data_IF_493528533120
#
_entry.id   IF_493528533120
#
_cell.length_a   1.000
_cell.length_b   1.000
_cell.length_c   1.000
_cell.angle_alpha   90.00
_cell.angle_beta   90.00
_cell.angle_gamma   90.00
#
_symmetry.space_group_name_H-M   'P 1'
#
loop_
_entity.id
_entity.type
_entity.pdbx_description
1 polymer ?
#
# COMPACT_ATOMS: atom_id res chain seq x y z
N UNK A 1 -8.74 -1.67 -28.93
CA UNK A 1 -6.79 -0.78 -28.85
C UNK A 1 -6.73 -1.71 -27.53
N UNK A 2 -5.29 -2.35 -27.87
CA UNK A 2 -4.44 -2.53 -26.21
C UNK A 2 -3.93 -1.31 -25.89
N UNK A 3 -4.25 -2.09 -24.20
CA UNK A 3 -3.77 -0.51 -23.81
C UNK A 3 -2.27 -0.77 -22.92
N UNK A 4 -1.44 0.50 -23.04
CA UNK A 4 -0.12 0.15 -22.34
C UNK A 4 -0.47 0.80 -20.76
N UNK A 5 0.47 -0.23 -19.73
CA UNK A 5 0.79 0.63 -18.51
C UNK A 5 2.15 0.26 -17.88
N UNK A 6 2.84 1.00 -17.63
CA UNK A 6 4.39 1.34 -17.14
C UNK A 6 3.77 0.75 -15.69
N UNK A 7 4.92 0.14 -14.78
CA UNK A 7 4.86 -0.44 -13.87
C UNK A 7 6.55 0.51 -13.15
N UNK A 8 6.53 0.80 -12.63
CA UNK A 8 7.82 1.72 -11.79
C UNK A 8 7.89 1.10 -10.50
N UNK A 9 9.15 0.66 -10.11
CA UNK A 9 9.71 0.29 -9.12
C UNK A 9 9.27 -1.37 -8.69
N UNK A 10 9.38 -2.52 -9.82
CA UNK A 10 8.56 -3.97 -9.79
C UNK A 10 9.56 -4.55 -8.95
N UNK A 11 10.53 -3.99 -8.33
CA UNK A 11 11.20 -4.91 -7.21
C UNK A 11 9.98 -4.97 -6.01
N UNK A 12 9.05 -4.10 -5.59
CA UNK A 12 8.19 -4.65 -5.30
C UNK A 12 7.05 -5.94 -5.79
N UNK A 13 7.73 -6.92 -5.72
CA UNK A 13 7.30 -8.04 -6.41
C UNK A 13 6.10 -8.14 -5.68
N UNK A 14 5.40 -7.70 -5.18
CA UNK A 14 3.98 -8.12 -4.19
C UNK A 14 2.90 -7.40 -5.02
N UNK A 15 3.29 -6.24 -4.84
CA UNK A 15 2.72 -4.97 -5.66
C UNK A 15 2.49 -5.42 -7.29
N UNK A 16 3.73 -6.08 -7.89
CA UNK A 16 3.95 -5.65 -9.33
C UNK A 16 2.55 -7.19 -9.54
N UNK A 17 2.99 -8.66 -9.18
CA UNK A 17 2.16 -9.61 -9.23
C UNK A 17 0.43 -9.24 -9.14
N UNK A 18 0.60 -8.43 -8.03
CA UNK A 18 -1.02 -7.74 -7.84
C UNK A 18 -2.06 -7.37 -9.02
N UNK A 19 -1.16 -6.37 -9.38
CA UNK A 19 -1.28 -5.68 -10.91
C UNK A 19 -1.44 -6.17 -12.18
N UNK A 20 -0.70 -7.30 -11.98
CA UNK A 20 -0.53 -7.78 -13.00
C UNK A 20 -1.42 -8.76 -13.35
N UNK A 21 -1.80 -9.66 -12.02
CA UNK A 21 -3.27 -10.67 -11.79
C UNK A 21 -4.25 -9.63 -11.97
N UNK A 22 -4.77 -8.44 -11.42
CA UNK A 22 -5.51 -7.47 -12.04
C UNK A 22 -5.90 -7.12 -12.68
N UNK A 23 -5.19 -7.23 -13.91
CA UNK A 23 -5.21 -7.05 -15.53
C UNK A 23 -6.14 -7.74 -16.54
N UNK A 24 -5.05 -9.82 -15.87
CA UNK A 24 -5.13 -10.43 -16.00
C UNK A 24 -6.71 -10.95 -15.91
N UNK A 25 -7.54 -10.60 -14.40
CA UNK A 25 -8.51 -10.65 -14.26
C UNK A 25 -9.82 -9.73 -14.65
N UNK A 26 -9.32 -8.99 -15.07
CA UNK A 26 -10.51 -7.32 -16.13
C UNK A 26 -10.60 -7.78 -17.38
N UNK A 27 -9.44 -8.69 -17.69
CA UNK A 27 -9.54 -9.25 -19.53
C UNK A 27 -9.43 -8.10 -20.49
N UNK A 28 -8.91 -8.56 -21.13
CA UNK A 28 -8.55 -8.04 -22.52
C UNK A 28 -7.42 -8.13 -22.86
N UNK A 29 -6.67 -7.66 -24.01
CA UNK A 29 -5.18 -6.94 -24.45
C UNK A 29 -4.50 -6.01 -23.70
N UNK A 30 -3.54 -6.46 -23.39
CA UNK A 30 -3.25 -5.33 -22.16
C UNK A 30 -1.26 -5.67 -22.69
N UNK A 31 -0.45 -4.54 -22.78
CA UNK A 31 0.99 -4.12 -22.85
C UNK A 31 1.93 -3.61 -21.46
N UNK A 32 1.82 -4.59 -20.66
CA UNK A 32 2.72 -4.24 -19.55
C UNK A 32 4.07 -3.97 -19.29
N UNK A 33 4.32 -2.49 -19.13
CA UNK A 33 5.82 -2.73 -19.31
C UNK A 33 6.39 -2.28 -17.82
N UNK A 34 7.46 -3.32 -17.58
CA UNK A 34 8.20 -3.25 -16.09
C UNK A 34 9.66 -2.47 -16.26
N UNK A 35 9.64 -1.55 -14.85
CA UNK A 35 10.59 -1.00 -14.82
C UNK A 35 11.25 -1.14 -13.07
N UNK A 36 12.57 -1.35 -13.19
CA UNK A 36 13.06 -1.23 -12.02
C UNK A 36 14.72 -0.88 -12.02
N UNK A 37 15.39 -0.06 -11.16
CA UNK A 37 16.76 0.49 -11.43
C UNK A 37 17.62 -1.10 -10.91
N UNK A 38 16.96 -1.97 -9.92
CA UNK A 38 17.82 -3.46 -9.68
C UNK A 38 17.42 -4.21 -10.33
N UNK A 39 18.64 -4.47 -11.31
CA UNK A 39 18.66 -5.82 -12.39
C UNK A 39 18.03 -7.34 -12.04
N UNK A 40 18.13 -7.28 -10.72
CA UNK A 40 17.94 -8.83 -9.96
C UNK A 40 16.46 -8.30 -9.87
N UNK A 41 16.19 -7.68 -9.28
CA UNK A 41 14.68 -7.18 -9.16
C UNK A 41 13.71 -7.11 -10.43
N UNK A 42 14.33 -6.34 -11.38
CA UNK A 42 13.94 -6.32 -12.85
C UNK A 42 13.68 -7.74 -13.06
N UNK A 43 14.62 -8.72 -13.51
CA UNK A 43 14.94 -10.17 -13.77
C UNK A 43 13.51 -10.58 -12.86
N UNK A 44 13.64 -11.28 -11.80
CA UNK A 44 12.39 -11.68 -11.33
C UNK A 44 10.90 -11.34 -11.25
N UNK A 45 10.82 -10.07 -11.91
CA UNK A 45 9.28 -9.17 -12.00
C UNK A 45 9.56 -9.18 -13.20
N UNK A 46 9.53 -9.62 -14.06
CA UNK A 46 9.70 -10.16 -15.70
C UNK A 46 9.33 -11.25 -15.58
N UNK A 47 10.08 -12.51 -15.14
CA UNK A 47 9.80 -14.10 -14.98
C UNK A 47 8.22 -14.44 -14.22
N UNK A 48 8.45 -13.53 -13.04
CA UNK A 48 7.62 -13.26 -12.75
C UNK A 48 5.86 -13.53 -13.23
N UNK A 49 6.03 -11.98 -13.80
CA UNK A 49 4.58 -11.53 -15.04
C UNK A 49 4.27 -12.44 -15.68
N UNK A 50 5.79 -12.86 -16.69
CA UNK A 50 5.32 -14.11 -17.69
C UNK A 50 4.69 -15.45 -17.61
N UNK A 51 5.41 -16.18 -16.63
CA UNK A 51 4.88 -17.09 -15.80
C UNK A 51 3.23 -17.11 -15.28
N UNK A 52 2.94 -15.96 -14.39
CA UNK A 52 1.62 -15.84 -14.30
C UNK A 52 0.73 -15.07 -15.66
N UNK A 53 0.85 -15.03 -16.98
CA UNK A 53 0.35 -14.76 -17.97
C UNK A 53 0.38 -16.25 -18.59
N UNK A 54 1.12 -17.08 -18.44
CA UNK A 54 1.20 -18.34 -19.70
C UNK A 54 0.30 -18.86 -18.59
N UNK A 55 0.69 -19.41 -16.87
CA UNK A 55 -0.39 -20.11 -16.22
C UNK A 55 -1.81 -19.67 -16.23
N UNK A 56 -2.67 -18.02 -16.65
CA UNK A 56 -3.67 -17.65 -17.22
C UNK A 56 -4.31 -17.50 -18.60
N UNK A 57 -3.00 -18.05 -19.25
CA UNK A 57 -3.36 -17.99 -21.09
C UNK A 57 -3.87 -16.49 -21.23
N UNK A 58 -3.45 -15.60 -20.56
CA UNK A 58 -4.29 -14.04 -20.83
C UNK A 58 -3.76 -13.58 -21.99
N UNK A 59 -3.93 -12.86 -22.76
CA UNK A 59 -3.52 -11.94 -23.60
C UNK A 59 -2.40 -10.61 -23.32
N UNK A 60 -2.11 -10.85 -22.34
CA UNK A 60 -0.42 -9.45 -21.66
C UNK A 60 0.44 -9.76 -22.39
N UNK A 61 0.94 -8.83 -22.68
CA UNK A 61 2.33 -9.04 -23.08
C UNK A 61 3.23 -8.13 -22.18
N UNK A 62 4.27 -8.82 -21.49
CA UNK A 62 5.48 -8.40 -20.69
C UNK A 62 6.48 -7.62 -21.37
N UNK A 63 6.96 -6.61 -21.04
CA UNK A 63 8.39 -6.04 -21.70
C UNK A 63 9.13 -5.63 -20.19
N UNK A 64 10.48 -5.33 -20.26
CA UNK A 64 10.78 -4.75 -18.69
C UNK A 64 12.10 -3.68 -19.80
N UNK A 65 12.78 -3.02 -19.05
CA UNK A 65 13.83 -1.96 -18.99
C UNK A 65 14.28 -1.17 -17.84
N UNK A 66 15.44 -1.26 -17.54
CA UNK A 66 16.26 -0.96 -16.39
C UNK A 66 16.12 0.77 -16.76
N UNK A 67 16.05 1.18 -17.70
CA UNK A 67 15.89 2.69 -18.52
C UNK A 67 14.07 3.43 -18.11
N UNK A 68 12.84 3.26 -17.28
CA UNK A 68 12.06 4.28 -18.06
C UNK A 68 11.95 4.55 -19.09
N UNK A 69 12.59 5.68 -19.23
CA UNK A 69 12.75 6.64 -20.55
C UNK A 69 12.43 5.19 -22.33
N UNK A 70 12.74 4.64 -22.02
CA UNK A 70 12.71 3.05 -23.24
C UNK A 70 11.39 3.25 -23.14
N UNK A 71 10.34 2.80 -22.38
CA UNK A 71 8.90 2.22 -22.13
C UNK A 71 7.81 3.15 -22.00
N UNK A 72 8.01 4.50 -21.77
CA UNK A 72 7.32 5.30 -20.95
C UNK A 72 6.63 5.98 -22.31
N UNK A 73 6.94 6.36 -23.40
CA UNK A 73 6.71 6.64 -24.86
C UNK A 73 5.86 5.84 -25.16
N UNK A 74 3.95 6.89 -25.22
CA UNK A 74 2.92 6.06 -25.33
C UNK A 74 1.95 5.07 -24.30
N UNK A 75 2.39 5.04 -23.20
CA UNK A 75 1.64 4.48 -22.11
C UNK A 75 0.55 5.25 -21.88
N UNK A 76 -0.69 4.28 -21.88
CA UNK A 76 -2.32 4.96 -21.20
C UNK A 76 -1.70 5.17 -19.74
N UNK A 77 -0.90 4.65 -19.02
CA UNK A 77 -0.68 4.75 -17.42
C UNK A 77 0.41 4.20 -17.26
N UNK A 78 0.85 4.93 -15.97
CA UNK A 78 1.95 4.90 -15.14
C UNK A 78 1.81 4.66 -13.94
N UNK A 79 2.25 3.59 -13.08
CA UNK A 79 1.91 3.07 -11.88
C UNK A 79 3.42 3.04 -11.37
N UNK A 80 3.51 3.95 -10.15
CA UNK A 80 4.76 3.66 -9.24
C UNK A 80 4.43 3.22 -7.92
N UNK A 81 5.19 2.16 -7.62
CA UNK A 81 5.42 1.55 -6.15
C UNK A 81 7.26 1.68 -5.95
N UNK A 82 7.73 2.74 -6.25
CA UNK A 82 8.99 2.49 -6.03
C UNK A 82 9.48 3.02 -4.47
N UNK A 83 10.25 2.30 -4.09
CA UNK A 83 10.68 2.88 -2.59
C UNK A 83 12.47 3.17 -2.73
N UNK A 84 12.89 4.28 -3.06
CA UNK A 84 14.03 4.77 -2.78
C UNK A 84 15.17 4.63 -1.64
N UNK A 85 15.98 3.99 -2.11
CA UNK A 85 16.77 3.33 -0.81
C UNK A 85 16.50 1.72 -0.12
N UNK A 86 15.44 1.55 -1.37
CA UNK A 86 14.81 -0.16 -0.67
C UNK A 86 14.96 -0.09 0.86
N UNK A 87 14.29 -0.93 0.90
CA UNK A 87 14.25 -1.61 2.61
C UNK A 87 15.31 -1.02 3.49
N UNK A 88 16.65 -0.97 3.31
CA UNK A 88 17.32 -1.07 4.22
C UNK A 88 17.13 0.83 4.52
N UNK A 89 16.94 1.66 3.32
CA UNK A 89 16.70 2.76 4.16
C UNK A 89 15.65 2.98 4.63
N UNK A 90 14.62 2.24 4.59
CA UNK A 90 13.58 2.49 5.22
C UNK A 90 13.47 1.74 6.72
N UNK A 91 14.58 0.86 7.10
CA UNK A 91 14.56 0.24 8.22
C UNK A 91 15.33 1.71 9.02
N UNK A 92 16.29 2.40 8.35
CA UNK A 92 16.98 3.59 8.72
C UNK A 92 16.30 4.26 9.36
N UNK A 93 15.17 4.58 8.77
CA UNK A 93 13.67 5.95 9.24
C UNK A 93 13.22 5.36 9.84
N UNK A 94 13.07 3.92 10.53
CA UNK A 94 12.71 3.35 12.01
C UNK A 94 13.99 3.58 12.87
N UNK A 95 14.82 2.81 12.34
CA UNK A 95 15.68 2.16 13.64
C UNK A 95 16.54 3.57 14.13
N UNK A 96 16.67 4.36 13.30
CA UNK A 96 18.04 5.28 13.67
C UNK A 96 17.33 6.51 14.62
N UNK A 97 15.92 6.96 14.72
CA UNK A 97 15.36 7.49 15.66
C UNK A 97 15.14 6.77 16.41
N UNK A 98 15.10 5.61 17.29
CA UNK A 98 14.91 5.18 18.28
C UNK A 98 16.42 5.60 19.67
N UNK A 99 17.22 6.13 18.72
CA UNK A 99 18.38 6.32 19.77
C UNK A 99 18.12 7.91 20.02
N UNK A 100 17.27 8.68 19.49
CA UNK A 100 16.76 9.98 20.42
C UNK A 100 14.70 9.60 20.96
N UNK A 101 14.64 7.84 21.52
CA UNK A 101 13.50 7.93 21.76
C UNK A 101 12.93 7.76 21.03
N UNK A 102 12.48 8.03 19.79
CA UNK A 102 11.60 8.16 18.98
C UNK A 102 10.86 6.81 18.55
N UNK A 103 9.76 6.46 18.65
CA UNK A 103 9.66 4.89 18.33
C UNK A 103 8.28 4.93 17.38
N UNK A 104 8.39 4.30 16.09
CA UNK A 104 7.05 4.23 15.00
C UNK A 104 7.30 2.69 15.13
N UNK A 105 6.06 2.35 14.16
CA UNK A 105 5.58 1.35 13.91
C UNK A 105 5.65 1.11 12.13
N UNK A 106 6.06 1.98 11.69
CA UNK A 106 5.72 1.79 10.49
C UNK A 106 7.01 2.57 9.31
N UNK A 107 6.77 3.71 10.09
CA UNK A 107 7.56 5.46 9.77
C UNK A 107 7.94 5.52 8.25
N UNK A 108 6.67 5.51 7.15
CA UNK A 108 7.00 5.31 6.52
C UNK A 108 5.86 6.97 5.60
N UNK A 109 5.22 7.66 6.45
CA UNK A 109 4.08 8.20 6.19
C UNK A 109 4.21 9.52 6.59
N UNK A 110 4.48 9.39 8.25
CA UNK A 110 4.24 10.79 8.94
C UNK A 110 5.85 10.84 10.17
N UNK A 111 5.76 11.79 11.07
CA UNK A 111 7.03 11.59 12.17
C UNK A 111 8.10 11.45 11.18
N UNK A 112 9.42 11.14 12.18
CA UNK A 112 11.01 11.60 11.66
C UNK A 112 11.06 10.34 10.42
N UNK A 113 10.81 9.70 10.45
CA UNK A 113 10.99 8.58 9.54
C UNK A 113 10.03 8.99 8.11
N UNK A 114 8.90 9.91 8.25
CA UNK A 114 8.02 9.23 7.34
C UNK A 114 8.94 11.05 6.27
N UNK A 115 8.94 12.07 7.34
CA UNK A 115 9.94 12.98 6.93
C UNK A 115 11.32 12.86 6.07
N UNK A 116 12.36 11.92 7.04
CA UNK A 116 13.26 11.15 6.10
C UNK A 116 13.47 10.28 4.59
N UNK A 117 11.74 9.95 4.99
CA UNK A 117 11.74 9.19 3.36
C UNK A 117 11.30 10.42 2.48
N UNK A 118 10.61 11.27 2.61
CA UNK A 118 9.93 11.84 1.98
C UNK A 118 11.23 12.93 1.49
N UNK A 119 11.79 13.22 2.19
CA UNK A 119 13.12 14.10 1.49
C UNK A 119 13.99 13.06 0.45
N UNK A 120 14.44 12.14 0.39
CA UNK A 120 14.57 11.14 -0.52
C UNK A 120 13.77 10.88 -1.76
N UNK A 121 12.67 10.76 -1.69
CA UNK A 121 11.30 9.91 -2.34
C UNK A 121 11.09 11.70 -3.16
N UNK A 122 10.71 12.11 -2.74
CA UNK A 122 10.22 13.61 -3.44
C UNK A 122 10.77 13.83 -4.74
N UNK A 123 11.87 14.22 -4.79
CA UNK A 123 12.96 14.17 -5.83
C UNK A 123 12.58 13.52 -6.83
N UNK A 124 12.87 12.21 -6.87
CA UNK A 124 13.14 11.25 -7.73
C UNK A 124 11.40 10.72 -8.06
N UNK A 125 10.37 11.42 -7.58
CA UNK A 125 8.71 10.89 -8.05
C UNK A 125 8.59 12.48 -9.05
N UNK A 126 9.21 13.96 -8.49
CA UNK A 126 9.27 14.95 -9.99
C UNK A 126 9.96 14.51 -10.91
N UNK A 127 11.20 13.95 -10.83
CA UNK A 127 11.78 13.73 -12.31
C UNK A 127 10.84 12.57 -12.67
N UNK A 128 10.54 11.52 -12.43
CA UNK A 128 9.58 10.48 -13.30
C UNK A 128 8.16 11.62 -13.61
N UNK A 129 7.87 12.30 -12.83
CA UNK A 129 6.57 13.04 -13.35
C UNK A 129 7.09 14.11 -14.58
N UNK A 130 7.98 14.55 -14.54
CA UNK A 130 9.09 15.25 -15.84
C UNK A 130 8.84 14.47 -16.83
N UNK A 131 9.41 13.04 -16.97
CA UNK A 131 9.51 12.57 -17.93
C UNK A 131 8.30 11.76 -18.24
N UNK A 132 7.66 11.88 -17.32
CA UNK A 132 5.65 11.12 -18.24
C UNK A 132 5.52 12.76 -18.84
N UNK A 133 5.40 13.70 -18.19
CA UNK A 133 4.68 14.91 -18.79
C UNK A 133 5.37 15.15 -20.39
N UNK A 134 6.41 14.98 -20.22
CA UNK A 134 7.54 14.61 -21.54
C UNK A 134 7.31 13.60 -22.60
N UNK A 135 7.14 12.32 -22.08
CA UNK A 135 7.38 11.39 -22.99
C UNK A 135 5.99 10.50 -22.99
N UNK A 136 5.02 10.68 -22.35
CA UNK A 136 3.46 10.40 -22.51
C UNK A 136 2.64 11.06 -21.65
N UNK A 137 2.47 12.43 -22.03
CA UNK A 137 1.84 13.39 -21.04
C UNK A 137 0.20 13.01 -21.17
N UNK A 138 -0.49 12.15 -22.22
CA UNK A 138 -1.90 11.71 -22.08
C UNK A 138 -1.72 10.47 -20.60
N UNK A 139 -0.53 9.99 -19.98
CA UNK A 139 -1.09 8.81 -19.55
C UNK A 139 -1.84 9.21 -18.22
N UNK A 140 -2.49 8.63 -17.34
CA UNK A 140 -3.08 8.81 -15.73
C UNK A 140 -1.59 7.93 -15.03
N UNK A 141 -1.14 9.25 -13.98
CA UNK A 141 -0.23 8.92 -12.90
C UNK A 141 -0.30 8.14 -11.82
N UNK A 142 -0.37 6.96 -11.47
CA UNK A 142 -0.94 6.10 -10.38
C UNK A 142 -0.10 5.94 -9.17
N UNK A 143 -0.06 6.92 -8.01
CA UNK A 143 1.10 6.90 -6.97
C UNK A 143 1.18 5.40 -5.81
N UNK A 144 1.19 4.68 -5.73
CA UNK A 144 1.43 3.45 -4.52
C UNK A 144 2.38 4.37 -3.46
N UNK A 145 3.58 4.91 -4.08
CA UNK A 145 4.35 5.57 -3.35
C UNK A 145 4.77 6.50 -2.09
N UNK A 146 4.82 5.41 -1.15
CA UNK A 146 5.22 6.88 0.21
C UNK A 146 6.04 7.45 0.51
N UNK A 147 5.91 8.33 1.32
CA UNK A 147 4.61 8.77 1.66
C UNK A 147 3.80 9.82 0.76
N UNK A 148 2.60 8.94 0.31
CA UNK A 148 1.75 9.12 -0.56
C UNK A 148 1.35 10.83 -0.90
N UNK A 149 1.01 11.67 0.23
CA UNK A 149 0.29 12.79 0.51
C UNK A 149 0.94 13.99 -0.19
N UNK A 150 2.55 13.46 0.12
CA UNK A 150 3.07 14.57 0.08
C UNK A 150 4.33 14.75 -1.35
N UNK A 151 4.22 13.43 -2.03
CA UNK A 151 4.60 12.80 -3.43
C UNK A 151 3.31 13.58 -4.39
N UNK A 152 2.09 13.13 -4.08
CA UNK A 152 1.16 13.44 -4.81
C UNK A 152 1.25 14.92 -4.82
N UNK A 153 1.38 15.86 -3.50
CA UNK A 153 1.19 17.46 -3.68
C UNK A 153 2.59 17.93 -4.10
N UNK A 154 3.91 17.29 -4.00
CA UNK A 154 4.75 17.53 -5.16
C UNK A 154 5.09 17.74 -6.58
N UNK A 155 4.55 16.88 -7.07
CA UNK A 155 4.21 15.94 -8.47
C UNK A 155 2.84 16.73 -9.03
N UNK A 156 1.96 17.23 -8.23
CA UNK A 156 0.89 18.50 -8.58
C UNK A 156 1.16 19.73 -8.32
N UNK A 157 2.46 20.57 -7.74
CA UNK A 157 2.76 21.26 -8.04
C UNK A 157 4.08 21.83 -8.41
N UNK A 158 4.78 21.21 -9.55
CA UNK A 158 5.57 20.85 -10.03
C UNK A 158 5.89 20.34 -11.27
N UNK A 159 4.49 19.61 -12.02
CA UNK A 159 4.21 19.64 -13.03
C UNK A 159 2.75 19.77 -13.53
N UNK A 160 2.48 19.70 -15.08
CA UNK A 160 1.01 19.33 -15.31
C UNK A 160 0.74 17.80 -15.31
N UNK A 161 1.23 17.00 -14.91
CA UNK A 161 0.71 15.55 -15.09
C UNK A 161 -0.19 14.86 -14.42
N UNK A 162 -1.24 14.15 -15.02
CA UNK A 162 -2.68 14.17 -14.02
C UNK A 162 -2.28 12.89 -12.86
N UNK A 163 -2.37 13.25 -11.82
CA UNK A 163 -1.68 12.13 -10.85
C UNK A 163 -3.20 11.80 -9.74
N UNK A 164 -2.95 10.57 -9.36
CA UNK A 164 -3.48 10.40 -8.47
C UNK A 164 -2.81 9.56 -7.23
N UNK A 165 -3.28 9.41 -6.06
CA UNK A 165 -2.70 8.20 -4.87
C UNK A 165 -3.66 7.36 -4.92
N UNK A 166 -3.22 6.09 -4.79
CA UNK A 166 -4.11 4.92 -4.27
C UNK A 166 -3.62 4.46 -3.15
N UNK A 167 -4.24 3.94 -2.22
CA UNK A 167 -3.84 3.06 -0.88
C UNK A 167 -4.86 2.25 -0.35
N UNK A 168 -5.37 1.50 -0.48
CA UNK A 168 -6.27 0.08 0.23
C UNK A 168 -6.63 0.17 1.76
N UNK A 169 -6.50 1.18 2.46
CA UNK A 169 -6.74 0.75 3.85
C UNK A 169 -8.35 1.33 4.16
N UNK A 170 -8.76 2.18 3.28
CA UNK A 170 -10.15 2.64 3.28
C UNK A 170 -11.21 1.37 3.10
N UNK A 171 -10.67 -0.08 1.92
CA UNK A 171 -11.42 -0.94 1.15
C UNK A 171 -10.97 -1.80 2.28
N UNK A 172 -9.76 -2.32 2.82
CA UNK A 172 -9.25 -3.13 3.99
C UNK A 172 -10.23 -3.10 5.36
N UNK A 173 -10.46 -1.38 5.96
CA UNK A 173 -11.62 -1.31 6.30
C UNK A 173 -12.88 -1.58 6.70
N UNK A 174 -13.59 -0.90 5.36
CA UNK A 174 -15.04 -1.57 4.81
C UNK A 174 -14.97 -3.07 5.49
N UNK A 175 -13.97 -3.89 4.53
CA UNK A 175 -14.12 -5.46 4.43
C UNK A 175 -14.01 -5.94 6.23
N UNK A 176 -12.88 -4.73 7.07
CA UNK A 176 -12.85 -5.54 8.56
C UNK A 176 -14.27 -5.20 9.34
N UNK A 177 -14.84 -4.26 8.89
CA UNK A 177 -15.98 -3.46 9.60
C UNK A 177 -17.26 -4.41 9.14
N UNK A 178 -17.10 -4.89 7.98
CA UNK A 178 -18.47 -5.91 7.30
C UNK A 178 -18.48 -6.98 8.36
N UNK A 179 -16.99 -7.74 7.98
CA UNK A 179 -16.60 -9.33 8.85
C UNK A 179 -17.16 -8.47 10.65
N UNK A 180 -16.50 -7.54 11.08
CA UNK A 180 -16.77 -7.18 12.59
C UNK A 180 -18.40 -7.43 12.70
N UNK A 181 -18.92 -7.04 11.83
CA UNK A 181 -20.99 -6.71 12.26
C UNK A 181 -21.11 -8.02 11.55
N UNK A 182 -20.61 -8.93 11.50
CA UNK A 182 -20.71 -10.84 10.99
C UNK A 182 -22.02 -10.78 9.52
N UNK A 183 -22.16 -9.32 8.44
CA UNK A 183 -22.10 -9.47 7.39
C UNK A 183 -21.11 -9.30 6.46
N UNK A 184 -22.38 -9.71 5.05
CA UNK A 184 -21.04 -9.70 3.51
C UNK A 184 -20.98 -8.52 3.64
N UNK A 185 -19.43 -8.27 2.78
CA UNK A 185 -18.64 -7.02 2.22
C UNK A 185 -19.33 -6.39 1.25
N UNK A 186 -20.58 -7.23 0.65
CA UNK A 186 -20.84 -6.55 -0.60
C UNK A 186 -21.96 -6.14 -0.52
N UNK A 187 -22.52 -6.66 0.88
CA UNK A 187 -23.61 -5.17 1.21
C UNK A 187 -23.93 -4.38 2.48
N UNK A 188 -22.11 -4.01 2.54
CA UNK A 188 -21.72 -2.23 3.18
C UNK A 188 -21.34 -1.33 1.77
N UNK A 189 -21.69 -0.37 2.65
CA UNK A 189 -20.87 0.53 1.52
C UNK A 189 -20.57 1.80 2.80
N UNK A 190 -18.98 2.70 2.96
CA UNK A 190 -18.69 3.47 3.50
C UNK A 190 -18.55 4.93 2.50
N UNK A 191 -18.32 5.96 3.18
CA UNK A 191 -18.05 7.41 2.66
C UNK A 191 -16.29 7.56 3.86
N UNK A 192 -15.42 7.87 3.03
CA UNK A 192 -14.22 7.95 4.19
C UNK A 192 -13.39 9.36 3.56
N UNK A 193 -13.21 9.83 4.40
CA UNK A 193 -12.07 11.52 4.36
C UNK A 193 -11.50 11.79 5.35
N UNK A 194 -9.58 12.72 4.57
CA UNK A 194 -8.74 12.51 5.15
C UNK A 194 -7.61 12.63 4.09
N UNK A 195 -6.38 12.36 4.88
CA UNK A 195 -5.09 12.30 3.87
C UNK A 195 -4.59 11.11 4.11
N UNK A 196 -4.04 10.48 3.28
CA UNK A 196 -3.61 9.23 3.51
C UNK A 196 -2.86 8.72 4.93
N UNK A 197 -2.95 7.45 5.22
CA UNK A 197 -3.07 6.96 6.55
C UNK A 197 -3.51 7.54 7.93
N UNK A 198 -4.05 8.56 7.60
CA UNK A 198 -4.97 9.68 8.73
C UNK A 198 -6.11 9.38 7.99
N UNK A 199 -7.16 8.68 7.75
CA UNK A 199 -8.29 8.43 7.22
C UNK A 199 -9.46 8.13 7.89
N UNK A 200 -10.81 9.10 7.44
CA UNK A 200 -11.98 8.14 8.56
C UNK A 200 -13.05 7.96 8.09
N UNK A 201 -13.71 6.97 8.59
CA UNK A 201 -14.97 6.07 7.59
C UNK A 201 -15.64 7.37 8.76
N UNK A 202 -16.53 7.98 7.77
CA UNK A 202 -17.54 8.93 8.38
C UNK A 202 -18.79 8.19 8.49
N UNK A 203 -19.16 7.83 7.13
CA UNK A 203 -20.53 6.63 7.01
C UNK A 203 -20.18 5.30 6.85
N UNK A 204 -21.10 4.93 7.59
CA UNK A 204 -21.26 2.84 7.44
C UNK A 204 -22.58 3.11 7.00
N UNK A 205 -22.54 1.66 5.92
CA UNK A 205 -23.93 1.66 5.53
C UNK A 205 -23.89 0.38 5.33
N UNK A 206 -25.26 -0.18 5.90
CA UNK A 206 -25.57 -1.99 6.11
C UNK A 206 -26.49 -1.91 4.75
N UNK A 207 -27.17 -2.72 4.32
CA UNK A 207 -28.31 -2.37 3.08
C UNK A 207 -28.57 -0.97 2.78
N UNK A 208 -27.95 -0.32 2.38
CA UNK A 208 -28.72 1.29 2.97
C UNK A 208 -28.74 1.86 4.24
N UNK A 209 -28.76 1.36 5.54
CA UNK A 209 -29.06 1.79 6.85
C UNK A 209 -27.80 1.88 7.41
N UNK A 210 -28.07 3.25 8.64
CA UNK A 210 -26.72 3.45 9.26
C UNK A 210 -26.24 2.11 10.01
N UNK A 211 -25.28 1.68 9.77
CA UNK A 211 -24.88 0.37 10.96
C UNK A 211 -23.72 1.13 11.60
N UNK A 212 -23.62 2.29 12.02
CA UNK A 212 -22.69 2.27 13.67
C UNK A 212 -23.59 1.90 14.89
N UNK A 213 -24.67 1.91 15.31
CA UNK A 213 -25.22 1.15 15.67
C UNK A 213 -24.83 -0.43 16.47
N UNK A 214 -25.08 -1.05 15.11
CA UNK A 214 -24.26 -2.11 15.11
C UNK A 214 -23.14 -2.46 14.99
N UNK A 215 -22.25 -1.72 14.51
CA UNK A 215 -20.71 -1.99 15.15
C UNK A 215 -20.51 -1.53 16.51
N UNK A 216 -21.22 -1.00 17.17
CA UNK A 216 -21.13 -0.48 19.22
C UNK A 216 -21.61 -1.13 19.68
N UNK A 217 -22.77 -1.88 19.43
CA UNK A 217 -23.34 -3.38 19.24
C UNK A 217 -22.43 -4.40 19.87
N UNK A 218 -21.76 -4.32 18.38
CA UNK A 218 -20.51 -5.69 18.27
C UNK A 218 -19.28 -5.48 19.40
N UNK A 219 -18.99 -4.69 19.25
CA UNK A 219 -17.74 -3.42 19.73
C UNK A 219 -17.63 -3.86 21.89
N UNK A 220 -19.45 -3.89 21.87
CA UNK A 220 -19.27 -4.66 23.29
C UNK A 220 -19.41 -6.13 23.93
N UNK A 221 -19.90 -6.81 22.84
CA UNK A 221 -20.35 -7.89 22.88
C UNK A 221 -18.50 -8.65 22.55
N UNK A 222 -17.64 -7.97 21.47
CA UNK A 222 -16.71 -8.39 21.09
C UNK A 222 -15.23 -7.79 22.19
N UNK A 223 -15.52 -7.68 23.22
CA UNK A 223 -14.79 -6.41 23.85
C UNK A 223 -13.58 -7.24 24.17
N UNK A 224 -13.24 -8.24 24.67
CA UNK A 224 -11.73 -9.12 24.42
C UNK A 224 -11.30 -9.85 23.45
N UNK A 225 -12.03 -9.46 22.76
CA UNK A 225 -11.80 -9.98 20.83
C UNK A 225 -10.35 -9.64 20.17
N UNK A 226 -9.51 -10.06 19.54
CA UNK A 226 -8.74 -9.59 18.92
C UNK A 226 -8.91 -8.12 18.15
N UNK A 227 -9.57 -8.52 17.50
CA UNK A 227 -10.11 -7.15 16.55
C UNK A 227 -10.29 -5.98 17.48
N UNK A 228 -10.55 -5.89 18.43
CA UNK A 228 -10.40 -5.01 19.21
C UNK A 228 -9.14 -4.75 20.43
N UNK A 229 -9.08 -5.91 21.45
CA UNK A 229 -7.29 -5.87 21.78
C UNK A 229 -6.58 -5.29 21.14
N UNK A 230 -6.33 -5.69 20.16
CA UNK A 230 -5.06 -5.45 19.10
C UNK A 230 -5.02 -3.91 18.39
N UNK A 231 -5.92 -3.16 18.34
CA UNK A 231 -6.21 -2.17 17.88
C UNK A 231 -6.88 -0.84 19.13
N UNK A 232 -6.79 -1.14 20.39
CA UNK A 232 -7.14 -0.53 21.50
C UNK A 232 -7.71 1.48 21.05
N UNK A 233 -6.85 1.86 20.44
CA UNK A 233 -6.75 3.24 20.05
C UNK A 233 -7.39 3.78 18.84
N UNK A 234 -7.25 2.78 17.85
CA UNK A 234 -8.48 3.02 16.58
C UNK A 234 -9.84 3.40 17.38
N UNK A 235 -10.38 2.13 18.07
CA UNK A 235 -11.65 1.90 18.84
C UNK A 235 -11.92 3.15 19.72
N UNK A 236 -10.84 3.61 20.72
CA UNK A 236 -11.34 4.89 21.16
C UNK A 236 -11.17 6.01 20.73
N UNK A 237 -10.50 6.18 19.34
CA UNK A 237 -10.85 7.36 18.49
C UNK A 237 -12.24 6.74 18.17
N UNK A 238 -13.09 5.72 17.88
CA UNK A 238 -14.04 5.97 17.33
C UNK A 238 -15.32 5.79 18.20
N UNK A 239 -14.80 5.81 19.43
CA UNK A 239 -15.63 6.19 20.41
C UNK A 239 -16.11 7.82 20.53
N UNK A 240 -14.77 8.22 20.57
CA UNK A 240 -14.54 9.89 20.59
C UNK A 240 -15.29 10.43 19.64
N UNK A 241 -15.15 10.17 18.36
CA UNK A 241 -15.43 11.00 17.18
C UNK A 241 -16.71 10.89 16.39
N UNK A 242 -17.12 9.51 16.83
CA UNK A 242 -18.13 8.90 15.97
C UNK A 242 -17.53 8.57 14.33
N UNK A 243 -16.43 8.60 14.43
CA UNK A 243 -15.94 8.23 12.88
C UNK A 243 -14.97 7.40 13.18
N UNK A 244 -14.59 6.34 12.20
CA UNK A 244 -14.22 5.30 12.68
C UNK A 244 -12.12 5.28 11.70
N UNK A 245 -11.13 5.36 12.59
CA UNK A 245 -9.97 5.47 11.65
C UNK A 245 -9.61 4.49 10.80
N UNK A 246 -9.54 4.21 9.30
CA UNK A 246 -9.63 3.17 8.86
C UNK A 246 -8.01 3.01 8.16
N UNK A 247 -7.40 3.28 9.47
CA UNK A 247 -5.53 2.41 8.87
C UNK A 247 -5.32 1.87 10.19
N UNK A 248 -5.28 1.72 10.82
CA UNK A 248 -5.60 0.96 12.01
C UNK A 248 -4.21 1.47 13.19
N UNK A 249 -3.91 1.42 14.46
CA UNK A 249 -2.78 1.91 15.52
C UNK A 249 -1.74 1.80 14.89
N UNK A 250 -1.24 1.06 14.07
CA UNK A 250 -0.03 1.06 13.13
C UNK A 250 0.64 2.08 12.26
N UNK A 251 -0.59 3.24 11.75
CA UNK A 251 -0.54 4.49 11.24
C UNK A 251 -0.95 5.32 11.72
N UNK A 252 -2.23 5.25 12.57
CA UNK A 252 -2.96 6.32 12.90
C UNK A 252 -2.30 6.89 14.32
N UNK A 253 -1.55 6.30 15.14
CA UNK A 253 -0.68 6.23 16.01
C UNK A 253 -0.12 7.44 16.08
N UNK A 254 0.95 7.24 14.49
CA UNK A 254 2.13 7.99 14.43
C UNK A 254 1.70 9.57 13.81
N UNK A 255 0.38 9.94 13.80
CA UNK A 255 -0.07 11.15 13.84
C UNK A 255 -0.77 11.99 14.79
N UNK A 256 -0.98 11.41 16.26
CA UNK A 256 -0.57 12.08 17.37
C UNK A 256 0.34 12.12 17.87
N UNK A 257 0.93 13.18 18.65
CA UNK A 257 2.08 13.22 19.77
C UNK A 257 2.06 12.20 20.96
N UNK A 258 2.73 11.72 21.38
CA UNK A 258 2.81 10.98 22.87
C UNK A 258 3.19 9.67 22.25
N UNK A 259 2.64 9.29 21.98
CA UNK A 259 2.57 7.89 21.51
C UNK A 259 4.06 7.03 20.82
N UNK A 260 4.78 8.26 20.48
CA UNK A 260 6.11 7.48 19.85
C UNK A 260 7.05 7.41 21.30
N UNK A 261 6.51 7.80 22.31
CA UNK A 261 7.80 7.37 23.59
C UNK A 261 7.92 5.96 24.19
N UNK A 262 8.95 5.43 24.65
CA UNK A 262 8.95 3.93 25.01
C UNK A 262 7.96 4.15 26.49
N UNK A 263 7.29 2.96 25.96
CA UNK A 263 5.96 2.48 27.14
C UNK A 263 5.13 3.61 27.07
N UNK A 264 4.58 4.81 25.94
CA UNK A 264 4.02 5.40 26.20
C UNK A 264 2.60 5.00 25.56
N UNK A 265 2.15 3.49 24.89
CA UNK A 265 1.44 3.25 24.54
C UNK A 265 0.50 1.77 25.02
N UNK A 266 -0.64 2.28 25.92
CA UNK A 266 -0.77 1.32 26.74
C UNK A 266 0.59 0.63 27.57
N UNK A 267 1.08 1.27 27.90
CA UNK A 267 2.34 0.32 28.91
C UNK A 267 3.13 -0.07 27.73
N UNK A 268 3.07 -0.07 26.69
CA UNK A 268 3.98 -0.91 25.79
C UNK A 268 4.74 0.25 24.52
N UNK A 269 5.44 -0.25 23.87
CA UNK A 269 6.51 0.47 23.23
C UNK A 269 5.59 0.62 21.89
N UNK A 270 5.57 1.53 21.09
CA UNK A 270 5.19 1.50 19.98
C UNK A 270 5.84 1.08 18.57
N UNK A 271 5.77 0.40 17.66
CA UNK A 271 7.00 -0.25 17.07
C UNK A 271 7.93 -1.57 17.35
N UNK A 272 7.38 -1.57 18.42
CA UNK A 272 8.55 -2.98 19.27
C UNK A 272 7.88 -3.86 19.63
N UNK A 273 6.60 -3.67 20.55
CA UNK A 273 5.83 -4.66 21.49
C UNK A 273 4.51 -4.14 21.33
N UNK A 274 4.09 -3.39 20.52
CA UNK A 274 2.52 -3.24 20.72
C UNK A 274 1.48 -4.03 19.65
N UNK A 275 2.22 -4.58 18.93
CA UNK A 275 1.07 -5.88 17.97
C UNK A 275 1.52 -5.70 16.72
N UNK A 276 2.72 -4.60 16.79
CA UNK A 276 3.35 -3.84 15.87
C UNK A 276 4.62 -3.69 15.37
N UNK A 277 5.35 -5.20 15.66
CA UNK A 277 6.87 -4.85 15.64
C UNK A 277 7.36 -4.59 14.10
N UNK A 278 8.09 -3.52 14.37
CA UNK A 278 9.08 -3.42 13.10
C UNK A 278 9.64 -4.18 12.24
N UNK A 279 10.54 -4.72 13.07
CA UNK A 279 11.53 -5.93 13.00
C UNK A 279 10.79 -7.05 12.46
N UNK A 280 9.30 -7.80 12.77
CA UNK A 280 8.57 -8.69 12.42
C UNK A 280 7.82 -8.68 10.83
N UNK A 281 7.58 -7.50 10.79
CA UNK A 281 6.98 -6.71 9.97
C UNK A 281 7.57 -6.23 8.62
N UNK A 282 8.95 -6.03 8.89
CA UNK A 282 10.14 -5.94 8.08
C UNK A 282 10.71 -7.25 7.23
N UNK A 283 10.75 -8.25 8.56
CA UNK A 283 11.36 -9.55 7.70
C UNK A 283 10.44 -10.74 6.86
N UNK A 284 9.06 -10.20 7.28
CA UNK A 284 7.77 -10.22 6.41
C UNK A 284 8.34 -10.32 4.93
N UNK A 285 8.68 -9.27 4.17
CA UNK A 285 9.24 -8.57 3.28
C UNK A 285 10.41 -9.94 2.61
N UNK A 286 10.97 -9.96 3.31
CA UNK A 286 12.63 -11.01 2.85
C UNK A 286 11.35 -12.61 2.74
N UNK A 287 10.20 -12.70 3.15
CA UNK A 287 9.85 -14.25 3.25
C UNK A 287 8.89 -14.06 1.50
N UNK A 288 8.21 -12.87 1.56
CA UNK A 288 7.54 -12.56 0.38
C UNK A 288 8.19 -12.71 -0.60
N UNK A 289 9.65 -11.61 -1.11
CA UNK A 289 10.51 -11.83 -1.73
C UNK A 289 10.82 -13.28 -2.25
N UNK A 290 11.22 -13.76 -1.91
CA UNK A 290 11.72 -15.05 -1.97
C UNK A 290 10.52 -16.18 -2.15
N UNK A 291 9.44 -16.01 -1.88
CA UNK A 291 8.87 -16.96 -2.52
C UNK A 291 8.18 -16.58 -3.63
N UNK A 292 8.16 -15.35 -3.65
CA UNK A 292 8.49 -14.77 -5.66
C UNK A 292 9.56 -14.79 -6.44
N UNK A 293 10.36 -14.85 -5.90
CA UNK A 293 12.10 -14.96 -6.07
C UNK A 293 11.83 -17.04 -6.84
N UNK A 294 11.41 -17.32 -5.77
CA UNK A 294 11.40 -19.06 -6.32
C UNK A 294 10.27 -19.67 -7.18
N UNK A 295 9.02 -19.05 -7.18
CA UNK A 295 8.17 -18.82 -8.62
C UNK A 295 8.67 -18.35 -9.79
N UNK A 296 9.26 -17.38 -9.76
CA UNK A 296 9.68 -16.77 -10.88
C UNK A 296 10.83 -18.03 -11.35
N UNK A 297 11.71 -18.22 -10.93
CA UNK A 297 12.67 -19.19 -11.35
C UNK A 297 12.10 -20.36 -11.15
N UNK A 298 10.76 -20.87 -11.03
CA UNK A 298 10.07 -22.22 -11.21
C UNK A 298 10.34 -23.40 -10.51
N UNK A 299 10.76 -22.79 -9.28
CA UNK A 299 11.50 -23.52 -7.80
C UNK A 299 10.11 -24.02 -7.04
N UNK A 300 9.09 -22.75 -7.06
CA UNK A 300 7.78 -23.28 -6.55
C UNK A 300 6.71 -22.89 -7.83
N UNK A 301 5.62 -23.58 -7.45
CA UNK A 301 4.54 -23.11 -8.47
C UNK A 301 3.85 -22.03 -8.02
N UNK A 302 3.23 -21.46 -9.70
CA UNK A 302 2.39 -20.52 -9.19
C UNK A 302 1.07 -20.72 -8.87
N UNK A 303 0.98 -20.61 -8.09
CA UNK A 303 -0.64 -20.28 -7.26
C UNK A 303 -1.31 -18.94 -7.53
N UNK A 304 -2.35 -19.15 -8.29
CA UNK A 304 -3.72 -18.22 -9.02
C UNK A 304 -4.66 -17.61 -7.65
N UNK A 305 -4.21 -16.80 -7.83
CA UNK A 305 -5.22 -15.51 -6.68
C UNK A 305 -6.56 -16.33 -6.74
N UNK A 306 -7.18 -16.70 -5.79
CA UNK A 306 -8.46 -17.13 -6.01
C UNK A 306 -9.25 -15.40 -5.96
N UNK A 307 -10.70 -15.68 -6.59
CA UNK A 307 -11.51 -14.28 -6.95
C UNK A 307 -11.75 -13.23 -5.33
N UNK A 308 -11.29 -13.71 -4.07
CA UNK A 308 -11.92 -13.39 -2.76
C UNK A 308 -10.66 -12.91 -2.10
N UNK A 309 -9.19 -12.75 -2.56
CA UNK A 309 -8.16 -12.33 -1.44
C UNK A 309 -7.11 -11.15 -2.18
N UNK A 310 -7.73 -10.23 -2.62
CA UNK A 310 -6.65 -8.73 -2.84
C UNK A 310 -7.67 -7.91 -1.65
N UNK A 311 -6.80 -7.86 -0.30
CA UNK A 311 -6.48 -7.73 0.67
C UNK A 311 -6.31 -8.02 2.01
N UNK A 312 -5.45 -9.69 2.41
CA UNK A 312 -5.28 -10.27 3.44
C UNK A 312 -3.91 -10.14 3.76
N UNK A 313 -2.94 -9.28 3.04
CA UNK A 313 -1.66 -9.15 4.13
C UNK A 313 -1.43 -7.44 5.12
#
# INVERSE_FOLDING_TARGET
>A
MKKTIVLLGVGSTYFTRGIVESLIAKGGEWEVRLVDIDPKCLEIATLLSQRLVEAYGAPVTIRSSLDRREVLPGADAVVSTIGVGGRRAWEKDVIIFRQFSIYQSTGDTYGAGGVSRALRTIPVMVEVAKDIERLCPNALFINFTNPMTVNCRAVAKTTSVRIAGLCYGVTWYEHFLARFIDVPWEEVSCRAIGVNHFTWITEFRYQGKDAWPLVRQKMKEKADSPEVTRQPYTWELFRLFDAFPCVGDGHICEFVPGWQGKGAYYGKTFGIDAGHSFEEYAAGFDRVFQEMEDQAYGRAPIVKTKDQTVGEL
#
